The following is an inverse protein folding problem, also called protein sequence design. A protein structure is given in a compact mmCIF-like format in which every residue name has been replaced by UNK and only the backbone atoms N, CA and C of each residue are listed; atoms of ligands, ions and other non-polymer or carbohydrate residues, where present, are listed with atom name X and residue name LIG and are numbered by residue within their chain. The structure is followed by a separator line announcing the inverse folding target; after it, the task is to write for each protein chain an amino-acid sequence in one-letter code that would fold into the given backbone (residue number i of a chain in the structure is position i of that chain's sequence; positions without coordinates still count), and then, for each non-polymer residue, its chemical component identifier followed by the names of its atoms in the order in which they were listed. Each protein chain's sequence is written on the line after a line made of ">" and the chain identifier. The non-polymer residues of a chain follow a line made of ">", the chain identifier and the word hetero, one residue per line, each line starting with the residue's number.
data_IF_910563631275
#
_entry.id   IF_910563631275
#
_cell.length_a   1.000
_cell.length_b   1.000
_cell.length_c   1.000
_cell.angle_alpha   90.00
_cell.angle_beta   90.00
_cell.angle_gamma   90.00
#
_symmetry.space_group_name_H-M   'P 1'
#
loop_
_entity.id
_entity.type
_entity.pdbx_description
1 polymer ?
#
# COMPACT_ATOMS: atom_id res chain seq x y z
N UNK A 1 -8.71 -3.80 -5.85
CA UNK A 1 -7.91 -4.57 -5.25
C UNK A 1 -7.10 -4.34 -3.77
N UNK A 2 -7.13 -5.56 -2.87
CA UNK A 2 -7.07 -5.08 -1.81
C UNK A 2 -5.82 -6.37 -1.11
N UNK A 3 -4.89 -6.55 -0.92
CA UNK A 3 -4.24 -6.92 -0.47
C UNK A 3 -4.60 -7.80 0.90
N UNK A 4 -4.59 -9.31 1.13
CA UNK A 4 -4.89 -10.15 2.22
C UNK A 4 -4.46 -9.29 3.63
N UNK A 5 -3.26 -8.99 3.75
CA UNK A 5 -2.07 -8.22 5.01
C UNK A 5 -3.10 -7.29 5.37
N UNK A 6 -3.95 -6.94 5.06
CA UNK A 6 -4.88 -5.60 5.40
C UNK A 6 -6.01 -5.65 6.29
N UNK A 7 -5.54 -5.17 7.80
CA UNK A 7 -6.69 -5.13 8.80
C UNK A 7 -7.71 -3.85 8.09
N UNK A 8 -8.75 -4.11 7.96
CA UNK A 8 -10.08 -3.33 7.63
C UNK A 8 -10.84 -2.80 8.61
N UNK A 9 -10.78 -1.80 9.64
CA UNK A 9 -11.81 -1.59 10.47
C UNK A 9 -12.98 -0.98 10.41
N UNK A 10 -12.91 0.00 9.00
CA UNK A 10 -13.85 0.61 8.90
C UNK A 10 -14.27 0.38 6.85
N UNK A 11 -15.96 0.71 6.72
CA UNK A 11 -15.88 0.32 5.22
C UNK A 11 -15.37 1.21 4.93
N UNK A 12 -14.84 1.10 3.19
CA UNK A 12 -13.86 1.78 2.18
C UNK A 12 -14.30 2.96 1.50
N UNK A 13 -16.07 2.58 1.70
CA UNK A 13 -16.55 3.92 0.78
C UNK A 13 -15.57 5.04 0.99
N UNK A 14 -15.13 5.92 2.10
CA UNK A 14 -14.47 6.42 2.18
C UNK A 14 -13.44 6.96 1.28
N UNK A 15 -12.61 5.74 0.53
CA UNK A 15 -11.82 5.79 -0.68
C UNK A 15 -12.91 6.68 -2.07
N UNK A 16 -14.10 6.01 -1.81
CA UNK A 16 -14.89 7.12 -3.16
C UNK A 16 -14.86 8.48 -2.81
N UNK A 17 -15.83 8.42 -1.61
CA UNK A 17 -15.68 10.38 -1.00
C UNK A 17 -14.25 10.74 -1.68
N UNK A 18 -13.10 10.25 -1.14
CA UNK A 18 -12.16 11.03 -1.43
C UNK A 18 -11.67 11.60 -3.22
N UNK A 19 -12.33 9.82 -3.79
CA UNK A 19 -12.13 9.93 -5.05
C UNK A 19 -13.29 11.29 -6.00
N UNK A 20 -13.97 11.19 -5.46
CA UNK A 20 -15.21 11.82 -5.95
C UNK A 20 -15.16 13.58 -5.45
N UNK A 21 -14.80 13.72 -4.30
CA UNK A 21 -13.85 15.05 -3.61
C UNK A 21 -12.74 15.33 -4.22
N UNK A 22 -11.62 14.66 -4.62
CA UNK A 22 -11.16 15.14 -5.60
C UNK A 22 -10.93 15.26 -7.44
N UNK A 23 -12.61 14.83 -7.29
CA UNK A 23 -12.52 14.82 -9.07
C UNK A 23 -11.68 13.58 -10.07
N UNK A 24 -10.86 12.77 -9.47
CA UNK A 24 -9.97 12.00 -10.11
C UNK A 24 -10.75 10.48 -10.40
N UNK A 25 -10.17 9.53 -11.26
CA UNK A 25 -10.62 8.02 -11.08
C UNK A 25 -10.14 7.05 -10.33
N UNK A 26 -9.14 7.34 -9.76
CA UNK A 26 -8.81 6.30 -8.96
C UNK A 26 -8.02 6.60 -7.50
N UNK A 27 -7.87 5.87 -6.70
CA UNK A 27 -7.21 5.83 -4.93
C UNK A 27 -6.14 4.80 -5.43
N UNK A 28 -5.19 5.02 -4.50
CA UNK A 28 -4.28 4.13 -4.20
C UNK A 28 -3.37 5.26 -3.17
N UNK A 29 -2.52 4.25 -2.27
CA UNK A 29 -1.22 4.96 -1.24
C UNK A 29 -0.22 4.94 -2.41
N UNK A 30 0.94 6.19 -1.97
CA UNK A 30 1.96 6.33 -2.21
C UNK A 30 2.71 6.05 -1.14
N UNK A 31 4.05 5.65 -1.57
CA UNK A 31 5.05 6.07 -0.70
C UNK A 31 6.43 6.57 -0.13
N UNK A 32 5.96 7.33 0.48
CA UNK A 32 6.83 9.02 0.75
C UNK A 32 8.76 8.35 1.18
N UNK A 33 8.73 7.47 1.53
CA UNK A 33 10.13 6.73 1.72
C UNK A 33 11.16 6.79 0.05
N UNK A 34 10.10 5.85 -0.62
CA UNK A 34 10.81 5.69 -2.02
C UNK A 34 10.73 6.88 -2.91
N UNK A 35 9.91 7.88 -2.44
CA UNK A 35 9.20 8.68 -3.27
C UNK A 35 10.29 10.01 -3.55
N UNK A 36 10.96 10.57 -4.27
CA UNK A 36 11.67 11.74 -4.46
C UNK A 36 11.47 12.52 -5.57
N UNK A 37 10.29 12.37 -6.34
CA UNK A 37 9.76 13.23 -7.45
C UNK A 37 7.99 13.37 -7.06
N UNK A 38 7.67 13.96 -6.50
CA UNK A 38 6.18 14.04 -5.68
C UNK A 38 5.39 14.37 -7.12
N UNK A 39 5.86 14.54 -8.49
CA UNK A 39 4.88 14.54 -9.56
C UNK A 39 4.86 13.06 -10.25
N UNK A 40 5.51 11.99 -9.85
CA UNK A 40 5.40 10.93 -9.75
C UNK A 40 5.80 10.12 -9.08
N UNK A 41 4.78 10.11 -8.41
CA UNK A 41 5.45 9.43 -6.67
C UNK A 41 4.89 7.99 -6.91
N UNK A 42 5.68 7.60 -5.77
CA UNK A 42 5.71 5.67 -6.05
C UNK A 42 4.46 5.06 -5.55
N UNK A 43 3.70 4.93 -6.55
CA UNK A 43 2.60 4.09 -6.28
C UNK A 43 2.88 2.63 -5.77
N UNK A 44 1.59 2.64 -4.17
CA UNK A 44 1.43 1.37 -4.09
C UNK A 44 0.64 0.27 -4.51
N UNK A 45 1.34 -0.96 -5.00
CA UNK A 45 -0.15 -1.54 -5.01
C UNK A 45 -0.24 -2.77 -5.02
N UNK A 46 -0.18 -2.34 -3.50
CA UNK A 46 -1.25 -3.77 -2.62
C UNK A 46 -2.73 -3.53 -2.40
N UNK A 47 -3.06 -1.87 -2.55
CA UNK A 47 -4.33 -1.56 -2.73
C UNK A 47 -4.58 -0.41 -3.41
N UNK A 48 -5.76 -1.00 -4.50
CA UNK A 48 -5.84 -0.17 -5.68
C UNK A 48 -7.52 -0.11 -5.68
N UNK A 49 -7.78 1.24 -6.35
CA UNK A 49 -9.29 1.35 -6.51
C UNK A 49 -9.36 1.98 -7.95
N UNK A 50 -10.02 1.31 -8.46
CA UNK A 50 -10.38 2.52 -9.93
C UNK A 50 -11.70 2.36 -10.39
N UNK A 51 -11.88 3.14 -11.59
CA UNK A 51 -13.38 3.11 -12.34
C UNK A 51 -13.25 1.52 -13.31
N UNK A 52 -14.16 1.40 -13.93
CA UNK A 52 -14.00 0.14 -14.72
C UNK A 52 -13.20 0.95 -15.70
N UNK A 53 -12.35 0.04 -16.88
CA UNK A 53 -11.83 0.60 -18.33
C UNK A 53 -10.71 1.35 -17.88
N UNK A 54 -9.93 1.65 -16.85
CA UNK A 54 -9.05 2.96 -16.81
C UNK A 54 -7.65 2.52 -17.63
N UNK A 55 -7.29 3.15 -18.42
CA UNK A 55 -6.47 2.82 -19.24
C UNK A 55 -4.72 3.17 -18.74
N UNK A 56 -4.81 3.74 -17.60
CA UNK A 56 -3.26 3.86 -16.72
C UNK A 56 -3.13 2.47 -16.30
N UNK A 57 -4.06 1.62 -15.52
CA UNK A 57 -3.87 0.69 -14.86
C UNK A 57 -3.52 -0.79 -15.98
N UNK A 58 -4.44 -0.47 -17.00
CA UNK A 58 -4.09 -1.31 -18.39
C UNK A 58 -2.72 -1.51 -18.65
N UNK A 59 -2.43 0.18 -19.08
CA UNK A 59 -1.09 0.05 -19.34
C UNK A 59 0.21 -0.31 -18.35
N UNK A 60 -0.21 -0.01 -17.31
CA UNK A 60 0.99 -0.71 -16.25
C UNK A 60 0.96 -2.05 -16.21
N UNK A 61 -0.40 -2.86 -16.31
CA UNK A 61 -0.22 -4.30 -16.43
C UNK A 61 0.42 -4.87 -17.91
N UNK A 62 0.06 -4.23 -18.73
CA UNK A 62 0.21 -4.63 -20.09
C UNK A 62 1.92 -4.51 -19.67
N UNK A 63 2.74 -3.62 -19.52
CA UNK A 63 4.13 -3.33 -18.97
C UNK A 63 4.27 -4.25 -18.31
N UNK A 64 3.87 -4.68 -17.04
CA UNK A 64 4.13 -5.57 -15.90
C UNK A 64 4.53 -6.64 -16.84
N UNK A 65 3.60 -7.49 -17.35
CA UNK A 65 3.55 -8.13 -18.33
C UNK A 65 4.98 -8.44 -19.29
N UNK A 66 5.45 -7.37 -20.27
CA UNK A 66 6.30 -7.37 -20.71
C UNK A 66 7.88 -7.49 -20.06
N UNK A 67 7.53 -6.70 -18.84
CA UNK A 67 8.95 -6.99 -18.38
C UNK A 67 9.01 -8.00 -17.48
N UNK A 68 8.07 -8.84 -17.34
CA UNK A 68 8.30 -10.24 -16.65
C UNK A 68 8.59 -10.94 -17.84
N UNK A 69 8.48 -11.11 -19.28
CA UNK A 69 8.46 -11.95 -20.31
C UNK A 69 10.19 -11.62 -20.46
N UNK A 70 10.40 -10.62 -20.76
CA UNK A 70 11.94 -10.07 -20.86
C UNK A 70 12.68 -10.64 -19.81
N UNK A 71 12.75 -10.79 -18.96
CA UNK A 71 13.18 -10.63 -17.32
C UNK A 71 13.19 -9.61 -16.48
N UNK A 72 12.81 -9.37 -15.11
CA UNK A 72 13.13 -7.77 -14.38
C UNK A 72 14.53 -7.27 -14.25
N UNK A 73 15.51 -7.92 -14.57
CA UNK A 73 16.81 -7.71 -14.56
C UNK A 73 17.44 -7.10 -16.05
N UNK A 74 16.93 -7.91 -16.77
CA UNK A 74 17.36 -7.76 -18.42
C UNK A 74 16.50 -6.08 -18.36
N UNK A 75 15.36 -6.07 -18.27
CA UNK A 75 14.50 -4.88 -18.27
C UNK A 75 14.92 -3.91 -17.27
N UNK A 76 15.42 -3.56 -16.66
CA UNK A 76 16.15 -2.63 -15.84
C UNK A 76 17.59 -2.54 -16.40
N UNK A 77 18.30 -2.98 -16.71
CA UNK A 77 19.43 -3.00 -17.28
C UNK A 77 18.62 -2.09 -19.29
N UNK A 78 17.80 -2.67 -19.33
CA UNK A 78 17.93 -2.05 -20.47
C UNK A 78 16.49 -0.60 -20.31
N UNK A 79 16.52 -0.17 -19.34
CA UNK A 79 16.23 1.22 -18.77
C UNK A 79 17.36 1.99 -18.64
N UNK A 80 18.38 1.18 -18.15
CA UNK A 80 19.81 2.16 -17.55
C UNK A 80 20.32 2.62 -18.97
N UNK A 81 20.26 1.81 -19.93
CA UNK A 81 21.09 1.97 -21.34
C UNK A 81 20.73 3.03 -22.15
N UNK A 82 18.89 3.22 -22.21
CA UNK A 82 18.16 3.58 -22.91
C UNK A 82 17.72 4.69 -22.24
N UNK A 83 17.11 5.05 -21.28
CA UNK A 83 16.21 6.28 -20.75
C UNK A 83 17.41 7.17 -20.09
N UNK A 84 17.47 8.28 -20.82
CA UNK A 84 18.57 9.79 -20.09
C UNK A 84 18.11 9.85 -18.45
N UNK A 85 18.55 10.28 -17.58
CA UNK A 85 17.86 10.41 -16.26
C UNK A 85 17.37 9.00 -15.68
N UNK A 86 17.80 8.00 -16.16
CA UNK A 86 16.86 6.99 -15.68
C UNK A 86 16.64 6.78 -14.29
N UNK A 87 17.48 7.08 -13.35
CA UNK A 87 17.04 7.24 -11.72
C UNK A 87 15.76 7.66 -11.14
N UNK A 88 15.29 9.12 -12.32
CA UNK A 88 14.22 9.38 -11.98
C UNK A 88 12.67 8.15 -12.10
N UNK A 89 13.22 7.26 -12.66
CA UNK A 89 12.56 6.15 -12.84
C UNK A 89 12.17 5.51 -11.36
N UNK A 90 13.63 5.21 -10.98
CA UNK A 90 13.87 4.34 -9.84
C UNK A 90 13.57 4.82 -8.66
N UNK A 91 13.82 6.21 -8.40
CA UNK A 91 13.67 6.65 -7.42
C UNK A 91 14.47 5.98 -6.02
N UNK A 92 13.96 6.28 -4.95
CA UNK A 92 13.92 5.40 -3.83
C UNK A 92 14.17 3.84 -3.53
N UNK A 93 13.33 3.10 -4.72
CA UNK A 93 12.94 1.72 -4.67
C UNK A 93 14.00 1.04 -4.46
N UNK A 94 13.78 0.05 -3.19
CA UNK A 94 15.07 -1.10 -3.18
C UNK A 94 14.63 -1.97 -4.09
N UNK A 95 15.70 -2.96 -3.92
CA UNK A 95 15.68 -4.13 -4.71
C UNK A 95 14.31 -3.98 -6.09
N UNK A 96 14.76 -3.32 -7.15
CA UNK A 96 14.45 -3.17 -8.50
C UNK A 96 13.40 -4.71 -8.90
N UNK A 97 14.51 -5.43 -8.78
CA UNK A 97 13.81 -6.80 -9.49
C UNK A 97 12.41 -7.02 -8.53
N UNK A 98 13.17 -7.38 -7.70
CA UNK A 98 11.39 -8.06 -6.69
C UNK A 98 10.05 -6.71 -6.55
N UNK A 99 10.68 -5.66 -6.62
CA UNK A 99 9.87 -4.13 -6.81
C UNK A 99 9.41 -3.99 -8.69
N UNK A 100 9.55 -5.06 -9.25
CA UNK A 100 9.46 -4.49 -10.46
C UNK A 100 8.11 -4.06 -11.56
N UNK A 101 6.88 -3.97 -10.23
CA UNK A 101 5.82 -3.73 -10.61
C UNK A 101 5.85 -1.86 -10.33
N UNK A 102 6.65 -1.70 -9.33
CA UNK A 102 6.81 -0.35 -9.10
C UNK A 102 7.58 0.05 -10.51
N UNK A 103 8.84 0.04 -10.48
CA UNK A 103 9.13 0.26 -11.44
C UNK A 103 9.08 0.57 -12.96
N UNK A 104 8.20 -0.31 -13.05
CA UNK A 104 7.22 -0.24 -14.63
C UNK A 104 6.06 1.01 -14.07
N UNK A 105 5.44 0.91 -13.26
CA UNK A 105 4.36 2.07 -12.95
C UNK A 105 5.33 3.17 -13.54
N UNK A 106 6.31 3.29 -12.64
CA UNK A 106 7.34 4.74 -13.24
C UNK A 106 7.65 5.33 -14.54
N UNK A 107 8.32 4.02 -15.02
CA UNK A 107 8.08 4.09 -16.78
C UNK A 107 6.65 4.43 -17.38
N UNK A 108 5.51 3.53 -17.05
CA UNK A 108 4.53 4.55 -17.71
C UNK A 108 4.14 5.76 -17.18
N UNK A 109 4.69 6.13 -16.04
CA UNK A 109 4.34 7.52 -15.64
C UNK A 109 5.13 8.69 -16.13
N UNK A 110 6.17 7.94 -17.24
CA UNK A 110 6.77 9.24 -18.00
C UNK A 110 5.96 9.40 -19.36
N UNK A 111 5.32 8.71 -19.46
CA UNK A 111 4.04 8.95 -20.83
C UNK A 111 2.96 9.39 -20.62
N UNK A 112 2.13 9.24 -19.22
CA UNK A 112 0.92 9.57 -19.17
C UNK A 112 0.89 9.38 -17.58
N UNK A 113 0.43 10.45 -16.55
CA UNK A 113 -0.05 10.84 -15.24
C UNK A 113 -1.59 10.30 -15.22
N UNK A 114 -1.61 9.02 -14.04
CA UNK A 114 -2.72 8.30 -13.62
C UNK A 114 -3.62 9.99 -13.26
N UNK A 115 -5.22 9.80 -13.60
CA UNK A 115 -6.07 10.50 -12.83
C UNK A 115 -6.46 10.17 -11.34
N UNK A 116 -5.67 9.94 -10.04
CA UNK A 116 -5.76 9.22 -8.99
C UNK A 116 -5.23 10.28 -8.16
N UNK A 117 -6.28 9.55 -6.60
CA UNK A 117 -5.74 9.89 -5.20
C UNK A 117 -5.11 9.41 -4.71
N UNK A 118 -4.18 9.98 -4.33
CA UNK A 118 -2.88 9.66 -3.25
C UNK A 118 -2.87 9.79 -1.92
N UNK A 119 -2.58 9.05 -0.76
CA UNK A 119 -2.40 8.90 0.19
C UNK A 119 -0.91 8.55 0.77
N UNK A 120 -0.29 9.29 1.94
CA UNK A 120 0.94 8.63 1.94
C UNK A 120 0.94 7.73 3.06
N UNK A 121 0.90 5.85 2.48
CA UNK A 121 0.98 5.22 3.55
C UNK A 121 2.08 5.18 4.32
N UNK A 122 3.23 6.07 4.54
CA UNK A 122 3.89 5.94 5.55
C UNK A 122 3.64 6.90 7.10
N UNK A 123 2.21 7.33 6.63
CA UNK A 123 1.42 8.38 7.96
C UNK A 123 -0.27 7.48 8.14
N UNK A 124 -0.44 6.47 7.20
CA UNK A 124 -1.69 6.05 7.13
C UNK A 124 -1.62 4.50 7.29
N UNK A 125 -1.60 3.90 6.33
CA UNK A 125 -1.63 2.53 6.36
C UNK A 125 -0.16 1.55 7.04
N UNK A 126 0.34 2.16 7.23
CA UNK A 126 1.63 1.70 7.78
C UNK A 126 2.25 2.61 9.09
N UNK A 127 1.19 3.33 9.45
CA UNK A 127 1.49 4.37 10.55
C UNK A 127 2.06 3.65 11.95
N UNK A 128 1.58 2.40 12.40
CA UNK A 128 2.40 1.82 13.66
C UNK A 128 3.17 1.07 13.16
N UNK A 129 3.71 0.74 12.15
CA UNK A 129 5.30 0.63 11.70
C UNK A 129 6.15 1.62 11.46
N UNK A 130 6.10 2.44 11.34
CA UNK A 130 6.63 3.71 11.15
C UNK A 130 6.54 4.64 12.25
N UNK A 131 5.89 4.24 13.14
CA UNK A 131 6.00 5.17 14.46
C UNK A 131 6.84 4.29 15.34
N UNK A 132 6.47 2.55 15.49
CA UNK A 132 7.85 1.71 16.00
C UNK A 132 9.05 1.64 15.02
N UNK A 133 9.42 2.62 13.88
CA UNK A 133 10.83 2.27 13.30
C UNK A 133 10.68 0.68 13.03
N UNK A 134 9.78 0.10 12.32
CA UNK A 134 9.82 -1.41 12.03
C UNK A 134 10.16 -2.38 12.78
N UNK A 135 9.78 -1.87 14.08
CA UNK A 135 10.75 -3.21 14.92
C UNK A 135 8.93 -3.91 15.26
N UNK A 136 8.47 -5.24 14.62
CA UNK A 136 7.91 -6.08 14.71
C UNK A 136 7.01 -6.16 16.11
N UNK A 137 8.19 -6.24 17.39
CA UNK A 137 7.57 -6.65 18.67
C UNK A 137 6.93 -5.40 19.37
N UNK A 138 7.03 -4.29 19.08
CA UNK A 138 6.75 -3.00 19.48
C UNK A 138 4.78 -2.69 18.41
N UNK A 139 5.39 -3.47 17.17
CA UNK A 139 4.07 -3.73 16.93
C UNK A 139 2.97 -3.87 17.49
N UNK A 140 3.57 -5.42 17.23
CA UNK A 140 2.56 -6.17 18.06
C UNK A 140 1.87 -5.89 19.31
N UNK A 141 2.94 -5.18 20.73
CA UNK A 141 2.58 -4.49 21.73
C UNK A 141 0.95 -3.40 21.34
N UNK A 142 1.57 -2.74 20.17
CA UNK A 142 -0.03 -1.58 19.76
C UNK A 142 -0.75 -2.34 19.38
N UNK A 143 -0.82 -3.22 18.86
CA UNK A 143 -1.95 -4.23 18.29
C UNK A 143 -2.59 -4.83 19.05
N UNK A 144 -2.00 -5.81 19.73
CA UNK A 144 -2.47 -6.60 20.56
C UNK A 144 -3.01 -6.23 22.39
N UNK A 145 -1.55 -4.97 23.14
CA UNK A 145 -2.06 -4.62 24.26
C UNK A 145 -2.67 -3.33 24.07
N UNK A 146 -2.40 -2.17 23.24
CA UNK A 146 -3.16 -0.98 23.37
C UNK A 146 -4.22 -0.83 23.45
N UNK A 147 -5.01 -0.64 24.40
CA UNK A 147 -6.54 -0.38 24.29
C UNK A 147 -6.99 0.92 23.67
N UNK A 148 -7.54 0.43 22.48
CA UNK A 148 -7.60 1.79 21.77
C UNK A 148 -8.73 3.33 22.12
N UNK A 149 -8.19 4.54 22.55
CA UNK A 149 -9.22 4.90 23.25
C UNK A 149 -9.33 6.58 22.21
N UNK A 150 -9.78 5.82 21.15
CA UNK A 150 -9.88 7.38 20.12
C UNK A 150 -10.42 6.61 19.03
N UNK A 151 -10.34 7.52 17.88
CA UNK A 151 -11.03 6.84 16.32
C UNK A 151 -10.17 5.64 15.69
N UNK A 152 -11.02 4.45 15.84
CA UNK A 152 -9.68 3.54 15.07
C UNK A 152 -9.25 3.99 13.73
N UNK A 153 -7.92 3.19 13.06
CA UNK A 153 -7.36 3.29 11.83
C UNK A 153 -8.40 2.69 10.76
N UNK A 154 -8.61 3.60 9.71
CA UNK A 154 -9.60 3.00 8.83
C UNK A 154 -9.28 1.32 8.43
N UNK A 155 -7.80 0.97 8.24
CA UNK A 155 -7.08 -0.03 7.88
C UNK A 155 -5.69 -0.09 8.29
N UNK A 156 -4.86 -0.80 8.45
CA UNK A 156 -3.45 -1.15 8.42
C UNK A 156 -2.97 -2.28 7.45
N UNK A 157 -2.07 -1.85 6.95
CA UNK A 157 -1.13 -3.16 6.02
C UNK A 157 -0.01 -3.73 6.85
N UNK A 158 0.28 -5.00 7.13
CA UNK A 158 1.20 -5.61 7.47
C UNK A 158 2.38 -5.54 6.28
N UNK A 159 3.51 -5.55 6.81
CA UNK A 159 4.57 -6.45 5.73
C UNK A 159 4.77 -7.35 6.58
N UNK A 160 5.88 -8.60 5.73
CA UNK A 160 6.07 -9.93 5.38
C UNK A 160 6.21 -10.03 7.18
N UNK A 161 7.29 -9.59 7.53
CA UNK A 161 7.47 -9.97 9.25
C UNK A 161 6.52 -9.83 9.90
N UNK A 162 5.99 -8.76 9.78
CA UNK A 162 5.47 -8.31 11.14
C UNK A 162 3.94 -9.05 11.03
N UNK A 163 3.12 -9.04 9.71
CA UNK A 163 1.84 -9.83 9.48
C UNK A 163 2.27 -11.46 9.91
N UNK A 164 3.42 -12.34 9.55
CA UNK A 164 3.68 -13.48 10.46
C UNK A 164 3.53 -13.34 11.54
N UNK A 165 4.44 -12.58 12.39
CA UNK A 165 4.49 -12.80 14.15
C UNK A 165 3.26 -12.05 14.81
N UNK A 166 2.06 -11.00 14.09
CA UNK A 166 1.04 -10.89 14.25
C UNK A 166 0.11 -11.74 14.49
N UNK A 167 -0.09 -12.74 13.12
CA UNK A 167 -0.59 -13.72 13.46
C UNK A 167 -0.66 -14.89 14.15
N UNK A 168 0.93 -14.65 14.06
CA UNK A 168 1.24 -16.22 15.25
C UNK A 168 0.47 -15.78 16.41
N UNK A 169 0.21 -14.92 17.34
CA UNK A 169 -0.45 -13.92 18.43
C UNK A 169 -1.86 -14.11 18.67
N UNK A 170 -2.35 -13.84 17.30
CA UNK A 170 -3.95 -13.60 17.10
C UNK A 170 -4.36 -14.94 17.22
N UNK A 171 -3.51 -16.28 16.24
CA UNK A 171 -4.33 -17.54 16.39
C UNK A 171 -3.96 -18.18 17.60
N UNK A 172 -3.28 -17.29 18.40
CA UNK A 172 -3.18 -18.14 19.73
C UNK A 172 -4.33 -16.97 20.85
N UNK A 173 -4.51 -16.46 20.44
CA UNK A 173 -5.64 -16.02 21.36
C UNK A 173 -4.73 -14.61 22.75
N UNK A 174 -3.70 -14.85 21.75
CA UNK A 174 -2.91 -13.73 22.52
C UNK A 174 -2.46 -12.12 22.54
N UNK A 175 -3.86 -11.94 23.29
CA UNK A 175 -4.12 -10.16 22.99
C UNK A 175 -5.45 -9.87 24.27
N UNK A 176 -5.28 -8.47 24.43
CA UNK A 176 -6.31 -8.19 25.44
C UNK A 176 -7.63 -7.55 23.90
N UNK A 177 -9.20 -7.61 25.60
CA UNK A 177 -10.30 -6.94 25.26
C UNK A 177 -9.72 -6.08 24.58
N UNK A 178 -10.40 -5.32 23.44
CA UNK A 178 -10.56 -3.82 23.23
C UNK A 178 -9.18 -3.39 22.64
N UNK A 179 -8.55 -4.64 22.57
CA UNK A 179 -7.24 -3.88 21.76
C UNK A 179 -7.76 -4.18 19.62
N UNK A 180 -6.51 -3.91 19.18
CA UNK A 180 -6.61 -3.70 17.70
C UNK A 180 -6.65 -5.08 16.86
N UNK A 181 -6.77 -5.86 17.73
CA UNK A 181 -6.59 -7.43 17.34
C UNK A 181 -7.45 -8.21 17.35
N UNK A 182 -8.43 -7.51 18.43
CA UNK A 182 -10.17 -7.72 19.00
C UNK A 182 -10.89 -7.64 18.03
N UNK A 183 -10.70 -8.71 16.87
CA UNK A 183 -11.72 -8.33 15.90
C UNK A 183 -13.45 -8.80 16.09
N UNK A 184 -13.86 -8.82 17.55
CA UNK A 184 -15.03 -9.40 18.04
C UNK A 184 -16.22 -8.54 17.46
N UNK A 185 -16.86 -10.02 16.64
CA UNK A 185 -18.30 -9.29 15.78
C UNK A 185 -18.98 -8.60 16.78
N UNK A 186 -19.38 -7.05 16.70
CA UNK A 186 -19.71 -5.94 17.78
C UNK A 186 -21.24 -6.18 17.14
N UNK A 187 -21.93 -7.68 17.45
CA UNK A 187 -23.14 -8.29 17.65
C UNK A 187 -24.23 -7.53 18.58
N UNK A 188 -23.67 -6.64 19.76
CA UNK A 188 -23.76 -5.76 20.53
C UNK A 188 -24.38 -4.38 19.64
N UNK A 189 -24.10 -4.18 18.78
CA UNK A 189 -24.35 -3.00 18.50
C UNK A 189 -25.67 -2.64 17.45
N UNK A 190 -26.18 -3.60 16.77
CA UNK A 190 -27.01 -4.35 16.17
C UNK A 190 -28.76 -3.68 16.96
N UNK A 191 -28.77 -3.50 18.03
CA UNK A 191 -30.05 -3.32 18.58
C UNK A 191 -29.47 -2.18 20.14
N UNK A 192 -29.80 -0.98 19.28
CA UNK A 192 -30.40 0.03 20.11
C UNK A 192 -31.29 1.21 19.50
#
# INVERSE_FOLDING_TARGET
>A
WLDASIIVYENLDWMQELVSQNQSESFAYYRKKNTTNIDSPVIENWLLATTPINRFFKDWFDELVNAMQVGPKTYINEIKRTVPNYERIFQKISNLEYLISYVVCQVIMLKALPSITLIDCDQNAFYYQVKNKWVKEKTLIEMAINHHSGEYPKLIKFAGKERKHIGEFYEKGMYFQDSLLDFHDDQSKTLS
#
